data_IF_436409200165
#
_entry.id   IF_436409200165
#
_cell.length_a   1.000
_cell.length_b   1.000
_cell.length_c   1.000
_cell.angle_alpha   90.00
_cell.angle_beta   90.00
_cell.angle_gamma   90.00
#
_symmetry.space_group_name_H-M   'P 1'
#
loop_
_entity.id
_entity.type
_entity.pdbx_description
1 polymer ?
#
# COMPACT_ATOMS: atom_id res chain seq x y z
N UNK A 1 8.90 -16.26 -9.17
CA UNK A 1 8.01 -14.85 -8.79
C UNK A 1 8.36 -13.87 -9.91
N UNK A 2 7.72 -13.13 -11.00
CA UNK A 2 7.45 -11.76 -11.54
C UNK A 2 7.73 -10.94 -10.88
N UNK A 3 8.61 -9.80 -10.29
CA UNK A 3 8.63 -8.99 -9.98
C UNK A 3 9.36 -7.54 -10.32
N UNK A 4 9.19 -6.08 -10.22
CA UNK A 4 9.59 -5.21 -10.34
C UNK A 4 10.99 -4.95 -9.40
N UNK A 5 12.75 -4.61 -9.61
CA UNK A 5 13.08 -4.16 -9.04
C UNK A 5 13.58 -2.41 -8.85
N UNK A 6 13.46 -1.64 -7.57
CA UNK A 6 13.76 -0.43 -7.54
C UNK A 6 14.75 -0.20 -6.75
N UNK A 7 15.61 0.65 -7.24
CA UNK A 7 17.04 0.81 -6.69
C UNK A 7 17.15 1.84 -5.49
N UNK A 8 16.41 2.68 -5.48
CA UNK A 8 15.89 3.53 -4.30
C UNK A 8 16.94 5.14 -4.46
N UNK A 9 17.09 5.04 -5.85
CA UNK A 9 17.56 6.27 -6.36
C UNK A 9 16.97 6.84 -7.54
N UNK A 10 16.73 8.52 -7.49
CA UNK A 10 15.61 8.84 -8.73
C UNK A 10 14.55 8.57 -8.47
N UNK A 11 13.87 8.96 -9.31
CA UNK A 11 12.23 8.69 -9.64
C UNK A 11 11.78 7.32 -10.14
N UNK A 12 11.72 6.37 -9.41
CA UNK A 12 11.71 5.25 -10.09
C UNK A 12 10.07 4.43 -9.70
N UNK A 13 9.51 4.20 -10.89
CA UNK A 13 8.05 3.84 -10.67
C UNK A 13 7.56 3.06 -11.88
N UNK A 14 6.53 2.26 -11.90
CA UNK A 14 5.88 1.43 -12.56
C UNK A 14 4.35 2.00 -12.44
N UNK A 15 4.00 2.86 -13.24
CA UNK A 15 2.52 3.46 -13.69
C UNK A 15 1.23 3.05 -14.34
N UNK A 16 0.25 3.57 -14.45
CA UNK A 16 -0.94 3.37 -15.41
C UNK A 16 -1.63 4.20 -15.27
N UNK A 17 -2.52 3.94 -16.36
CA UNK A 17 -3.58 5.30 -16.27
C UNK A 17 -4.41 5.09 -15.42
N UNK A 18 -4.89 6.20 -14.98
CA UNK A 18 -6.12 6.09 -13.73
C UNK A 18 -7.68 5.69 -14.42
N UNK A 19 -7.58 5.96 -16.09
CA UNK A 19 -8.83 5.45 -16.43
C UNK A 19 -9.66 4.15 -16.55
N UNK A 20 -8.55 3.48 -15.89
CA UNK A 20 -9.43 1.94 -15.21
C UNK A 20 -9.67 1.49 -14.04
N UNK A 21 -9.54 2.87 -13.42
CA UNK A 21 -10.28 2.96 -11.44
C UNK A 21 -11.32 3.47 -11.95
N UNK A 22 -11.82 4.18 -12.91
CA UNK A 22 -12.87 5.25 -12.83
C UNK A 22 -14.03 4.85 -12.55
N UNK A 23 -14.60 4.21 -11.47
CA UNK A 23 -15.57 3.79 -10.90
C UNK A 23 -16.07 3.84 -9.41
N UNK A 24 -17.38 4.23 -9.27
CA UNK A 24 -18.00 3.69 -8.03
C UNK A 24 -17.34 2.85 -7.26
N UNK A 25 -17.04 3.39 -6.04
CA UNK A 25 -16.32 2.43 -5.10
C UNK A 25 -17.14 2.45 -3.91
N UNK A 26 -17.65 1.22 -3.40
CA UNK A 26 -18.29 1.24 -1.72
C UNK A 26 -17.03 1.03 -0.87
N UNK A 27 -15.89 0.83 -0.79
CA UNK A 27 -14.64 0.93 -0.27
C UNK A 27 -13.79 0.91 -1.08
N UNK A 28 -12.19 0.56 -0.58
CA UNK A 28 -11.32 0.19 -1.11
C UNK A 28 -10.08 -0.71 -0.43
N UNK A 29 -9.77 -1.48 -1.22
CA UNK A 29 -8.73 -2.27 -0.70
C UNK A 29 -7.13 -2.28 -1.83
N UNK A 30 -6.05 -1.97 -1.06
CA UNK A 30 -4.79 -2.17 -1.63
C UNK A 30 -4.10 -3.46 -0.67
N UNK A 31 -3.30 -4.17 -1.57
CA UNK A 31 -2.65 -5.20 -1.36
C UNK A 31 -1.81 -5.52 -2.48
N UNK A 32 -0.10 -5.16 -1.33
CA UNK A 32 0.91 -5.43 -2.16
C UNK A 32 2.18 -6.48 -1.69
N UNK A 33 2.25 -7.45 -2.35
CA UNK A 33 3.43 -8.43 -2.10
C UNK A 33 4.72 -7.27 -2.58
N UNK A 34 5.62 -7.28 -1.39
CA UNK A 34 7.12 -6.38 -1.72
C UNK A 34 8.11 -7.11 -0.51
N UNK A 35 9.12 -6.72 -1.02
CA UNK A 35 10.63 -6.93 -0.48
C UNK A 35 11.24 -5.76 0.01
N UNK A 36 11.94 -4.89 0.71
CA UNK A 36 12.56 -3.81 1.01
C UNK A 36 14.10 -4.42 1.32
N UNK A 37 14.70 -3.81 0.59
CA UNK A 37 16.15 -4.12 0.63
C UNK A 37 17.19 -3.09 1.98
N UNK A 38 16.66 -2.18 2.17
CA UNK A 38 16.90 -0.87 2.80
C UNK A 38 15.95 0.44 3.29
N UNK A 39 16.62 0.52 4.52
CA UNK A 39 16.12 1.45 5.20
C UNK A 39 16.40 2.98 5.47
N UNK A 40 15.50 3.65 5.33
CA UNK A 40 16.27 4.98 5.98
C UNK A 40 15.11 5.28 7.47
N UNK A 41 15.68 6.05 8.86
CA UNK A 41 14.76 6.09 9.31
C UNK A 41 14.06 7.66 8.99
N UNK A 42 12.91 8.08 9.27
CA UNK A 42 12.29 8.92 9.39
C UNK A 42 11.56 9.06 7.85
N UNK A 43 11.41 7.89 7.06
CA UNK A 43 11.14 7.56 5.12
C UNK A 43 10.31 7.20 5.29
N UNK A 44 9.24 7.74 4.62
CA UNK A 44 7.90 7.15 4.02
C UNK A 44 8.73 6.53 2.53
N UNK A 45 8.23 5.07 2.32
CA UNK A 45 8.36 4.23 1.14
C UNK A 45 7.11 3.74 0.38
N UNK A 46 6.82 4.71 -0.61
CA UNK A 46 5.64 4.78 -0.89
C UNK A 46 5.66 2.56 -1.88
N UNK A 47 4.50 2.15 -1.47
CA UNK A 47 4.05 0.81 -2.05
C UNK A 47 3.19 1.02 -3.55
N UNK A 48 2.51 1.93 -3.22
CA UNK A 48 1.33 2.10 -3.71
C UNK A 48 0.71 3.74 -3.87
N UNK A 49 0.60 4.20 -5.04
CA UNK A 49 -0.16 5.59 -4.95
C UNK A 49 -0.64 6.44 -6.20
N UNK A 50 -1.38 6.85 -5.98
CA UNK A 50 -1.81 8.33 -6.91
C UNK A 50 -1.26 9.08 -7.25
N UNK A 51 0.06 9.45 -8.36
CA UNK A 51 0.08 11.02 -8.41
C UNK A 51 -0.15 12.31 -9.10
N UNK A 52 -1.36 12.52 -8.16
CA UNK A 52 -1.70 13.67 -8.54
C UNK A 52 -2.12 14.35 -7.44
N UNK A 53 -1.87 15.92 -7.43
CA UNK A 53 -1.68 16.71 -6.48
C UNK A 53 -2.73 16.41 -5.01
N UNK A 54 -3.66 15.16 -5.18
CA UNK A 54 -4.56 15.06 -4.43
C UNK A 54 -4.29 13.99 -3.97
N UNK A 55 -3.53 13.59 -2.60
CA UNK A 55 -3.13 12.07 -2.93
C UNK A 55 -4.67 11.02 -2.31
N UNK A 56 -5.24 10.01 -2.83
CA UNK A 56 -6.52 9.80 -2.92
C UNK A 56 -6.32 8.30 -2.19
N UNK A 57 -4.96 7.77 -2.65
CA UNK A 57 -5.10 6.53 -1.38
C UNK A 57 -3.74 5.87 -1.95
N UNK A 58 -2.87 6.56 -1.11
CA UNK A 58 -1.37 6.19 -1.02
C UNK A 58 -0.83 5.27 -0.01
N UNK A 59 -0.50 4.33 -0.15
CA UNK A 59 0.39 3.50 1.01
C UNK A 59 2.10 3.40 0.86
N UNK A 60 2.15 3.24 1.93
CA UNK A 60 3.49 3.32 2.30
C UNK A 60 4.20 2.28 3.15
N UNK A 61 5.76 2.11 3.01
CA UNK A 61 5.57 1.89 4.63
C UNK A 61 6.75 2.87 5.39
N UNK A 62 6.06 3.18 6.46
CA UNK A 62 6.51 4.58 7.37
C UNK A 62 8.03 3.76 7.90
N UNK A 63 9.01 4.38 8.30
CA UNK A 63 10.23 4.25 9.43
C UNK A 63 10.25 4.93 10.01
N UNK A 64 9.35 5.23 11.58
CA UNK A 64 9.83 6.41 12.41
C UNK A 64 11.49 6.64 12.72
N UNK A 65 11.68 5.41 13.17
CA UNK A 65 13.20 4.90 13.47
C UNK A 65 13.92 3.74 12.98
N UNK A 66 14.72 3.76 13.40
CA UNK A 66 15.90 2.34 12.62
C UNK A 66 15.36 1.06 13.39
N UNK A 67 14.60 0.03 12.55
CA UNK A 67 14.32 -1.06 13.04
C UNK A 67 12.78 -1.33 13.44
N UNK A 68 12.02 0.25 13.23
CA UNK A 68 10.48 -0.01 13.70
C UNK A 68 9.95 0.48 12.23
N UNK A 69 9.31 -0.28 11.76
CA UNK A 69 8.12 0.31 10.53
C UNK A 69 6.57 -0.21 10.76
N UNK A 70 5.80 0.80 10.39
CA UNK A 70 4.51 0.91 10.05
C UNK A 70 3.85 0.76 8.75
N UNK A 71 2.42 0.85 8.66
CA UNK A 71 2.16 0.65 7.00
C UNK A 71 1.38 1.86 7.30
N UNK A 72 2.14 3.58 6.55
CA UNK A 72 1.59 4.30 6.48
C UNK A 72 0.21 4.32 5.75
N UNK A 73 -1.14 4.73 5.63
CA UNK A 73 -2.07 5.32 4.80
C UNK A 73 -2.40 6.97 4.74
N UNK A 74 -2.36 7.28 3.49
CA UNK A 74 -2.67 8.54 3.34
C UNK A 74 -3.55 9.06 1.97
N UNK A 75 -5.04 10.07 2.35
CA UNK A 75 -5.47 10.36 1.58
C UNK A 75 -6.11 11.61 1.72
N UNK A 76 -6.43 12.72 0.90
CA UNK A 76 -6.75 13.74 1.00
C UNK A 76 -6.32 14.95 2.50
N UNK A 77 -4.81 14.30 2.30
CA UNK A 77 -4.37 15.75 3.65
C UNK A 77 -4.58 15.01 4.65
N UNK A 78 -5.44 13.65 5.16
CA UNK A 78 -5.29 12.76 6.09
C UNK A 78 -4.78 11.64 6.04
N UNK A 79 -4.25 11.17 6.90
CA UNK A 79 -3.52 9.84 7.53
C UNK A 79 -3.81 8.94 8.35
N UNK A 80 -3.18 7.77 8.20
CA UNK A 80 -3.20 7.34 9.40
C UNK A 80 -2.06 5.74 9.66
N UNK A 81 -1.64 5.50 10.65
CA UNK A 81 0.02 4.55 10.78
C UNK A 81 -1.08 3.12 11.52
N UNK A 82 -0.79 2.12 11.15
CA UNK A 82 -0.90 1.20 11.41
C UNK A 82 0.08 0.82 12.50
N UNK A 83 -0.29 -0.43 13.82
CA UNK A 83 0.98 -0.77 14.85
C UNK A 83 2.56 -1.24 14.02
N UNK A 84 3.27 -0.86 14.97
CA UNK A 84 4.35 -1.42 14.67
C UNK A 84 4.27 -2.99 14.09
N UNK A 85 5.27 -2.86 12.86
CA UNK A 85 5.51 -4.07 12.37
C UNK A 85 6.54 -5.65 12.67
N UNK A 86 6.17 -6.27 12.38
CA UNK A 86 7.58 -7.63 12.48
C UNK A 86 8.47 -7.59 11.10
N UNK A 87 8.77 -6.64 10.46
CA UNK A 87 9.32 -6.68 8.94
C UNK A 87 10.49 -6.64 9.26
N UNK A 88 11.28 -7.25 8.76
CA UNK A 88 12.37 -7.65 8.42
C UNK A 88 13.32 -7.35 6.77
N UNK A 89 14.48 -6.68 6.93
CA UNK A 89 14.53 -6.29 5.61
C UNK A 89 15.46 -7.12 4.60
N UNK A 90 15.39 -7.68 3.53
CA UNK A 90 15.61 -8.77 2.22
C UNK A 90 14.73 -9.55 2.18
N UNK A 91 13.07 -9.93 3.60
CA UNK A 91 12.10 -11.08 3.18
C UNK A 91 10.80 -10.31 2.39
N UNK A 92 10.71 -11.24 1.74
CA UNK A 92 8.90 -10.84 1.20
C UNK A 92 7.97 -10.96 2.25
N UNK A 93 6.85 -9.34 2.16
CA UNK A 93 5.94 -9.40 2.92
C UNK A 93 4.59 -9.28 2.28
N UNK A 94 3.49 -9.22 2.72
CA UNK A 94 2.55 -8.71 1.94
C UNK A 94 1.63 -7.49 2.97
N UNK A 95 1.76 -6.54 2.32
CA UNK A 95 0.68 -5.44 3.35
C UNK A 95 -0.28 -4.81 2.62
N UNK A 96 -1.39 -4.96 3.64
CA UNK A 96 -3.19 -4.37 2.83
C UNK A 96 -3.44 -3.32 3.52
N UNK A 97 -3.91 -2.51 3.01
CA UNK A 97 -4.93 -1.55 3.40
C UNK A 97 -6.22 -1.72 3.47
N UNK A 98 -7.24 -1.37 3.98
CA UNK A 98 -8.81 -1.51 3.40
C UNK A 98 -9.14 0.28 3.81
N UNK A 99 -10.08 0.95 3.23
CA UNK A 99 -10.87 1.72 3.80
C UNK A 99 -12.48 1.73 3.40
N UNK A 100 -13.34 1.58 4.38
CA UNK A 100 -14.66 1.40 4.08
C UNK A 100 -15.40 2.87 3.55
N UNK A 101 -16.49 2.94 3.22
CA UNK A 101 -17.09 4.58 3.16
C UNK A 101 -17.07 5.85 4.32
N UNK A 102 -17.53 5.19 5.50
CA UNK A 102 -17.67 5.70 6.91
C UNK A 102 -16.00 5.70 7.15
N UNK A 103 -15.40 6.24 6.21
CA UNK A 103 -13.97 6.82 6.79
C UNK A 103 -12.74 5.78 7.86
N UNK A 104 -13.52 4.21 8.09
CA UNK A 104 -12.62 3.22 8.80
C UNK A 104 -11.23 2.78 7.54
N UNK A 105 -10.37 2.69 8.53
CA UNK A 105 -8.94 2.34 7.49
C UNK A 105 -8.82 1.22 8.35
N UNK A 106 -8.25 -0.32 7.97
CA UNK A 106 -7.74 -1.20 8.44
C UNK A 106 -6.34 -1.80 7.91
N UNK A 107 -5.65 -1.86 8.47
CA UNK A 107 -4.20 -2.32 8.30
C UNK A 107 -4.01 -3.76 8.49
N UNK A 108 -3.21 -4.70 7.56
CA UNK A 108 -2.60 -6.00 7.75
C UNK A 108 -1.13 -6.02 7.01
N UNK A 109 -0.74 -6.80 7.83
CA UNK A 109 0.66 -7.56 7.73
C UNK A 109 0.45 -9.09 7.26
N UNK A 110 1.23 -9.41 6.41
CA UNK A 110 0.90 -11.10 6.30
C UNK A 110 -0.31 -11.75 6.48
N UNK A 111 -1.40 -11.38 6.46
CA UNK A 111 -2.58 -11.30 6.11
C UNK A 111 -2.88 -11.34 7.91
N UNK A 112 -2.56 -11.08 9.00
CA UNK A 112 -3.07 -10.46 9.71
C UNK A 112 -2.88 -9.28 10.37
N UNK A 113 -4.51 -8.51 11.24
CA UNK A 113 -5.18 -7.59 11.20
C UNK A 113 -3.41 -6.69 12.37
N UNK A 114 -3.12 -5.71 11.95
CA UNK A 114 -2.15 -4.10 12.46
C UNK A 114 -2.47 -3.37 13.11
N UNK A 115 -3.79 -3.29 13.21
CA UNK A 115 -4.35 -1.67 13.24
C UNK A 115 -5.23 -1.23 12.51
N UNK A 116 -6.24 -0.41 12.99
CA UNK A 116 -7.14 0.66 12.76
C UNK A 116 -7.32 1.84 12.76
N UNK A 117 -7.29 2.77 12.03
CA UNK A 117 -7.83 4.28 12.03
C UNK A 117 -9.36 4.68 11.61
N UNK A 118 -9.77 5.79 12.24
CA UNK A 118 -11.48 5.75 12.16
C UNK A 118 -11.24 7.51 11.68
N UNK A 119 -12.39 8.05 10.98
CA UNK A 119 -12.11 9.45 10.87
C UNK A 119 -11.70 9.95 9.47
N UNK A 120 -10.89 8.82 8.51
CA UNK A 120 -10.20 8.91 7.53
C UNK A 120 -11.61 9.35 6.24
N UNK A 121 -10.89 10.85 5.68
CA UNK A 121 -11.98 11.15 4.61
C UNK A 121 -11.65 9.73 3.33
N UNK A 122 -12.75 9.07 2.80
CA UNK A 122 -13.04 8.62 1.73
C UNK A 122 -13.01 9.29 0.49
N UNK A 123 -12.11 9.18 -0.43
CA UNK A 123 -12.14 10.02 -1.52
C UNK A 123 -12.03 8.71 -2.68
N UNK A 124 -13.23 8.89 -3.49
CA UNK A 124 -13.37 8.22 -4.37
C UNK A 124 -12.62 8.95 -5.58
N UNK A 125 -11.81 7.75 -6.25
CA UNK A 125 -11.08 7.77 -7.53
C UNK A 125 -11.66 8.98 -8.81
N UNK A 126 -11.24 10.32 -8.38
CA UNK A 126 -12.28 11.00 -9.18
C UNK A 126 -11.86 10.86 -10.77
N UNK A 127 -13.19 11.11 -11.47
CA UNK A 127 -13.17 10.58 -13.09
C UNK A 127 -12.52 12.18 -14.08
N UNK A 128 -10.90 12.55 -12.61
CA UNK A 128 -10.25 13.34 -13.52
C UNK A 128 -9.10 12.59 -14.05
N UNK A 129 -9.49 12.96 -15.41
CA UNK A 129 -8.21 11.94 -16.35
C UNK A 129 -7.16 12.67 -16.25
N UNK A 130 -6.51 11.84 -16.08
CA UNK A 130 -4.81 11.89 -15.55
C UNK A 130 -4.12 11.32 -14.19
N UNK A 131 -4.80 11.06 -13.39
CA UNK A 131 -4.37 10.60 -12.40
C UNK A 131 -3.03 8.83 -12.47
N UNK A 132 -1.98 9.15 -12.58
CA UNK A 132 -1.18 8.02 -12.57
C UNK A 132 -1.31 6.76 -11.29
N UNK A 133 -1.04 5.51 -10.94
CA UNK A 133 -1.05 4.63 -10.34
C UNK A 133 0.24 4.26 -10.34
N UNK A 134 0.78 4.50 -9.46
CA UNK A 134 2.41 4.20 -8.86
C UNK A 134 3.25 3.36 -8.06
N UNK A 135 3.57 2.26 -8.49
CA UNK A 135 4.16 1.45 -7.16
C UNK A 135 5.39 2.01 -7.32
N UNK A 136 6.09 2.38 -6.31
CA UNK A 136 7.38 2.03 -5.65
C UNK A 136 7.85 3.63 -5.56
N UNK A 137 7.20 4.25 -5.81
CA UNK A 137 7.51 5.95 -5.65
C UNK A 137 7.80 6.29 -4.60
N UNK A 138 8.50 7.49 -4.09
CA UNK A 138 9.06 7.44 -3.10
C UNK A 138 10.37 7.13 -2.63
N UNK A 139 11.08 6.81 -3.84
CA UNK A 139 12.67 6.26 -3.58
C UNK A 139 12.09 4.55 -2.34
N UNK A 140 11.60 4.06 -3.39
CA UNK A 140 11.40 2.18 -2.93
C UNK A 140 12.78 1.63 -3.17
N UNK A 141 13.35 1.06 -2.16
CA UNK A 141 14.45 0.49 -1.89
C UNK A 141 14.13 -1.26 -1.89
N UNK A 142 13.70 -2.33 -3.13
CA UNK A 142 13.81 -3.64 -3.18
C UNK A 142 12.81 -4.06 -3.89
N UNK A 143 11.80 -4.94 -4.14
CA UNK A 143 11.05 -5.59 -4.99
C UNK A 143 9.96 -5.52 -4.53
N UNK A 144 9.15 -5.05 -5.80
CA UNK A 144 7.56 -5.25 -5.67
C UNK A 144 6.97 -6.50 -6.59
N UNK A 145 6.23 -7.38 -6.41
CA UNK A 145 5.62 -8.31 -6.79
C UNK A 145 4.23 -8.38 -7.18
N UNK A 146 3.13 -8.32 -6.66
CA UNK A 146 1.91 -8.27 -6.91
C UNK A 146 1.84 -7.19 -6.13
N UNK A 147 0.81 -6.59 -6.98
CA UNK A 147 -0.29 -5.51 -6.54
C UNK A 147 -1.80 -5.83 -6.85
N UNK A 148 -2.25 -5.60 -5.96
CA UNK A 148 -3.90 -5.61 -6.19
C UNK A 148 -5.06 -4.96 -5.83
N UNK A 149 -5.56 -4.44 -6.91
CA UNK A 149 -6.55 -3.38 -6.03
C UNK A 149 -8.27 -3.83 -6.40
N UNK A 150 -8.90 -3.30 -5.34
CA UNK A 150 -9.92 -3.68 -5.19
C UNK A 150 -11.27 -2.19 -4.98
N UNK A 151 -12.14 -2.63 -5.97
CA UNK A 151 -13.23 -1.37 -5.56
C UNK A 151 -14.23 -1.71 -3.94
N UNK A 152 -13.63 -2.03 -2.92
CA UNK A 152 -14.09 -2.54 -2.05
C UNK A 152 -13.48 -2.57 -0.57
N UNK A 153 -13.57 -2.57 0.86
CA UNK A 153 -13.32 -2.82 1.55
C UNK A 153 -13.17 -4.34 1.36
N UNK A 154 -12.24 -5.14 1.57
CA UNK A 154 -12.49 -6.60 1.95
C UNK A 154 -12.06 -6.79 3.64
N UNK A 155 -13.04 -7.58 4.12
CA UNK A 155 -12.70 -8.41 5.19
C UNK A 155 -11.50 -9.33 5.56
N UNK A 156 -11.93 -9.48 6.84
CA UNK A 156 -10.35 -9.73 7.17
C UNK A 156 -10.25 -11.13 6.62
N UNK A 157 -10.98 -12.07 6.62
CA UNK A 157 -10.88 -13.25 6.06
C UNK A 157 -10.35 -13.36 4.54
N UNK A 158 -10.93 -12.53 4.01
CA UNK A 158 -10.48 -12.00 2.55
C UNK A 158 -9.44 -12.00 2.13
N UNK A 159 -8.52 -10.92 3.12
CA UNK A 159 -7.60 -10.34 2.90
C UNK A 159 -6.58 -11.70 2.99
N UNK A 160 -6.83 -12.48 4.38
CA UNK A 160 -6.71 -13.69 5.14
C UNK A 160 -5.92 -15.02 3.59
N UNK A 161 -7.48 -14.65 3.06
CA UNK A 161 -7.09 -15.92 1.57
C UNK A 161 -6.64 -15.12 0.35
N UNK A 162 -6.77 -14.21 0.32
CA UNK A 162 -5.27 -13.41 -0.89
C UNK A 162 -4.24 -13.67 0.43
N UNK A 163 -3.84 -13.26 0.55
CA UNK A 163 -2.40 -13.56 1.57
C UNK A 163 -2.21 -15.20 1.20
N UNK A 164 -3.30 -16.05 1.78
CA UNK A 164 -2.36 -17.49 1.51
C UNK A 164 -2.23 -17.78 0.23
N UNK A 165 -2.88 -17.32 -0.89
CA UNK A 165 -2.76 -17.72 -2.01
C UNK A 165 -1.39 -17.27 -3.08
N UNK A 166 -1.02 -15.46 -2.25
CA UNK A 166 0.71 -15.27 -2.70
C UNK A 166 1.34 -15.42 -1.96
N UNK A 167 1.26 -15.98 -0.72
CA UNK A 167 2.24 -16.29 0.40
C UNK A 167 3.53 -17.31 -0.45
N UNK A 168 2.78 -18.43 -1.14
CA UNK A 168 3.57 -19.83 -1.78
C UNK A 168 4.42 -19.21 -2.86
N UNK A 169 4.03 -17.96 -3.77
CA UNK A 169 4.79 -17.75 -4.83
C UNK A 169 5.70 -16.41 -4.48
N UNK A 170 6.01 -16.04 -2.94
CA UNK A 170 7.57 -15.36 -2.38
C UNK A 170 8.03 -16.36 -1.45
N UNK A 171 8.08 -17.28 -0.99
CA UNK A 171 8.65 -17.72 0.12
C UNK A 171 8.31 -17.10 1.55
N UNK A 172 6.97 -16.99 1.59
CA UNK A 172 6.29 -16.21 2.87
C UNK A 172 5.45 -17.07 3.71
#
# INVERSE_FOLDING_TARGET
ASYFTFSGTGFQYASTTASKFNVTYTGKTVMVAARMTAVLAGAYRCLFGTNTGTRNFNTYIYSPSTGVYQIHYSAGGGGGLSNNLPLTTNQWFVAAVTQNVSGLVSYYFNGQAVGTNTGQTFIQYAANGGEFVALGDNYWYGDIGVCAVYGRALTADEITQNYTAIRNRYGI
#
